data_IF_889843276141
#
_entry.id   IF_889843276141
#
_cell.length_a   1.000
_cell.length_b   1.000
_cell.length_c   1.000
_cell.angle_alpha   90.00
_cell.angle_beta   90.00
_cell.angle_gamma   90.00
#
_symmetry.space_group_name_H-M   'P 1'
#
loop_
_entity.id
_entity.type
_entity.pdbx_description
1 polymer ?
#
# COMPACT_ATOMS: atom_id res chain seq x y z
N UNK A 1 -18.22 17.52 15.64
CA UNK A 1 -17.66 17.32 14.03
C UNK A 1 -16.39 18.13 13.80
N UNK A 2 -15.22 18.86 14.30
CA UNK A 2 -14.04 18.95 14.76
C UNK A 2 -13.53 17.55 15.61
N UNK A 3 -13.61 16.90 16.75
CA UNK A 3 -13.40 15.39 17.31
C UNK A 3 -13.58 14.32 16.44
N UNK A 4 -14.66 14.40 15.96
CA UNK A 4 -14.54 12.53 14.99
C UNK A 4 -13.71 13.07 14.06
N UNK A 5 -13.76 13.87 13.22
CA UNK A 5 -12.22 14.16 12.28
C UNK A 5 -11.21 14.01 12.84
N UNK A 6 -10.57 13.91 14.03
CA UNK A 6 -9.41 14.02 15.17
C UNK A 6 -9.14 12.51 14.77
N UNK A 7 -10.14 12.15 15.26
CA UNK A 7 -10.10 10.54 15.94
C UNK A 7 -9.81 9.79 14.60
N UNK A 8 -10.51 9.95 13.69
CA UNK A 8 -10.82 8.90 12.59
C UNK A 8 -9.36 8.97 11.87
N UNK A 9 -8.78 10.62 11.76
CA UNK A 9 -7.75 10.68 11.42
C UNK A 9 -6.39 9.87 12.39
N UNK A 10 -7.04 9.95 13.46
CA UNK A 10 -5.24 9.84 14.41
C UNK A 10 -5.44 7.96 14.07
N UNK A 11 -6.53 7.51 14.00
CA UNK A 11 -7.01 5.95 13.46
C UNK A 11 -6.58 5.44 12.27
N UNK A 12 -6.26 5.81 11.34
CA UNK A 12 -6.08 5.99 9.86
C UNK A 12 -4.65 6.18 9.81
N UNK A 13 -4.20 7.60 10.24
CA UNK A 13 -2.69 7.15 10.65
C UNK A 13 -1.64 6.08 11.61
N UNK A 14 -2.33 5.74 12.68
CA UNK A 14 -2.02 4.17 12.97
C UNK A 14 -2.06 3.52 12.43
N UNK A 15 -2.89 3.15 11.43
CA UNK A 15 -2.84 2.31 10.84
C UNK A 15 -1.95 1.97 9.92
N UNK A 16 -1.63 2.84 9.39
CA UNK A 16 -0.44 2.75 7.98
C UNK A 16 0.39 2.43 9.21
N UNK A 17 0.71 2.95 9.99
CA UNK A 17 2.04 2.98 10.62
C UNK A 17 2.21 1.84 11.23
N UNK A 18 1.06 1.32 11.82
CA UNK A 18 0.98 -0.45 12.27
C UNK A 18 1.15 -1.26 10.74
N UNK A 19 0.55 -0.91 9.90
CA UNK A 19 0.60 -2.09 8.64
C UNK A 19 2.09 -1.80 8.06
N UNK A 20 2.93 -0.71 8.19
CA UNK A 20 4.06 -0.57 7.70
C UNK A 20 5.31 -1.43 9.01
N UNK A 21 4.89 -1.08 10.18
CA UNK A 21 6.13 -1.87 11.13
C UNK A 21 6.14 -3.16 11.06
N UNK A 22 4.57 -3.67 10.55
CA UNK A 22 4.28 -5.33 10.80
C UNK A 22 5.13 -5.66 9.65
N UNK A 23 5.21 -4.76 7.94
CA UNK A 23 5.72 -5.32 7.06
C UNK A 23 7.45 -5.44 7.14
N UNK A 24 7.98 -4.28 8.12
CA UNK A 24 9.47 -4.54 8.28
C UNK A 24 9.90 -5.09 9.18
N UNK A 25 9.04 -5.74 10.38
CA UNK A 25 9.09 -6.76 11.08
C UNK A 25 9.56 -7.84 10.73
N UNK A 26 8.82 -8.07 9.42
CA UNK A 26 7.48 -9.64 8.85
C UNK A 26 6.66 -10.28 10.28
N UNK A 27 6.19 -9.35 11.24
CA UNK A 27 5.46 -9.89 12.08
C UNK A 27 4.44 -11.03 12.20
N UNK A 28 3.84 -10.79 10.42
CA UNK A 28 2.87 -11.75 10.33
C UNK A 28 3.47 -12.72 8.38
N UNK A 29 2.93 -13.90 9.00
CA UNK A 29 2.95 -14.61 7.67
C UNK A 29 2.17 -14.27 6.24
N UNK A 30 2.81 -13.39 5.26
CA UNK A 30 1.86 -13.28 4.39
C UNK A 30 1.07 -14.50 3.75
N UNK A 31 -0.34 -14.20 3.80
CA UNK A 31 -1.36 -14.81 3.78
C UNK A 31 -1.05 -14.84 2.01
N UNK A 32 -1.51 -16.62 1.65
CA UNK A 32 -1.30 -17.21 0.58
C UNK A 32 -2.09 -16.50 -0.54
N UNK A 33 -1.36 -15.69 -1.35
CA UNK A 33 -2.03 -14.67 -2.63
C UNK A 33 -2.21 -15.82 -3.46
N UNK A 34 -3.06 -15.95 -4.26
CA UNK A 34 -3.54 -16.82 -5.47
C UNK A 34 -4.00 -16.19 -6.87
N UNK A 35 -3.88 -16.71 -7.55
CA UNK A 35 -3.83 -16.07 -8.63
C UNK A 35 -2.92 -15.05 -9.52
N UNK A 36 -3.58 -14.03 -10.54
CA UNK A 36 -2.67 -13.01 -10.98
C UNK A 36 -2.20 -12.21 -9.83
N UNK A 37 -3.10 -12.11 -8.87
CA UNK A 37 -2.67 -11.15 -7.60
C UNK A 37 -1.16 -11.63 -7.17
N UNK A 38 -1.15 -12.76 -6.85
CA UNK A 38 0.14 -13.43 -5.94
C UNK A 38 1.15 -12.92 -7.62
N UNK A 39 0.92 -13.34 -9.00
CA UNK A 39 2.02 -12.77 -10.13
C UNK A 39 2.30 -11.40 -10.02
N UNK A 40 1.42 -10.18 -9.98
CA UNK A 40 1.56 -8.96 -9.81
C UNK A 40 2.17 -8.65 -8.37
N UNK A 41 1.78 -9.79 -7.27
CA UNK A 41 2.15 -8.90 -6.04
C UNK A 41 4.39 -9.86 -6.16
N UNK A 42 4.45 -10.79 -6.60
CA UNK A 42 5.59 -11.61 -7.02
C UNK A 42 6.46 -10.52 -7.78
N UNK A 43 5.89 -9.78 -8.77
CA UNK A 43 6.92 -8.84 -9.69
C UNK A 43 6.96 -7.44 -9.24
N UNK A 44 6.38 -7.01 -8.05
CA UNK A 44 6.45 -6.03 -7.24
C UNK A 44 7.55 -6.30 -6.06
N UNK A 45 7.54 -7.63 -5.95
CA UNK A 45 8.74 -8.74 -5.01
C UNK A 45 9.73 -7.81 -5.89
N UNK A 46 9.47 -8.56 -6.91
CA UNK A 46 11.31 -8.97 -7.88
C UNK A 46 11.76 -7.78 -8.38
N UNK A 47 10.85 -6.91 -8.19
CA UNK A 47 11.43 -5.04 -7.89
C UNK A 47 12.63 -4.89 -7.14
N UNK A 48 12.33 -5.41 -6.14
CA UNK A 48 13.43 -5.36 -4.66
C UNK A 48 12.93 -3.56 -3.98
N UNK A 49 12.52 -2.71 -4.82
CA UNK A 49 12.17 -1.37 -3.85
C UNK A 49 11.31 -1.38 -3.96
N UNK A 50 10.24 -1.68 -4.73
CA UNK A 50 9.01 -1.22 -5.05
C UNK A 50 8.07 -1.41 -3.34
N UNK A 51 7.78 -2.68 -3.05
CA UNK A 51 6.78 -2.97 -2.15
C UNK A 51 8.01 -2.07 -0.50
N UNK A 52 9.18 -1.83 -0.24
CA UNK A 52 9.89 -0.96 0.54
C UNK A 52 9.57 0.90 0.41
N UNK A 53 9.66 1.19 -0.63
CA UNK A 53 8.84 2.50 -0.77
C UNK A 53 7.77 2.66 -0.90
N UNK A 54 6.93 1.66 -1.10
CA UNK A 54 5.56 1.47 -0.41
C UNK A 54 5.28 1.89 0.95
N UNK A 55 6.15 1.03 1.71
CA UNK A 55 5.91 0.78 3.29
C UNK A 55 6.27 2.17 3.51
N UNK A 56 7.66 2.49 3.40
CA UNK A 56 8.64 3.64 3.95
C UNK A 56 6.95 5.24 3.64
N UNK A 57 6.40 5.44 2.53
CA UNK A 57 5.88 6.28 2.08
C UNK A 57 4.64 6.18 3.22
N UNK A 58 4.03 4.84 3.38
CA UNK A 58 2.86 4.66 4.08
C UNK A 58 3.08 4.85 5.60
N UNK A 59 4.61 4.59 5.93
CA UNK A 59 4.94 4.77 7.38
C UNK A 59 4.95 6.56 7.59
N UNK A 60 5.71 6.98 6.71
CA UNK A 60 5.57 9.08 6.86
C UNK A 60 4.04 9.39 6.57
N UNK A 61 3.79 8.88 5.55
CA UNK A 61 2.17 9.65 5.54
C UNK A 61 1.37 9.35 7.05
N UNK A 62 1.44 7.88 7.34
CA UNK A 62 0.54 7.75 8.49
C UNK A 62 1.15 8.39 10.12
N UNK A 63 2.32 8.75 10.15
CA UNK A 63 3.19 9.41 10.93
C UNK A 63 2.93 11.55 10.90
N UNK A 64 2.41 11.89 9.72
CA UNK A 64 2.16 13.13 9.05
C UNK A 64 0.85 13.18 9.63
N UNK A 65 -0.38 11.88 9.43
CA UNK A 65 -1.23 11.86 10.29
C UNK A 65 -1.49 11.78 11.66
N UNK A 66 -0.98 11.30 12.21
CA UNK A 66 -1.00 11.72 13.91
C UNK A 66 -0.20 12.61 14.47
N UNK A 67 0.58 13.14 13.59
CA UNK A 67 1.17 14.90 14.28
C UNK A 67 1.01 15.73 13.65
N UNK A 68 -0.30 15.51 12.89
CA UNK A 68 -1.23 16.98 12.61
C UNK A 68 -0.20 17.91 11.69
N UNK A 69 0.67 17.61 10.62
CA UNK A 69 1.31 18.00 10.36
C UNK A 69 1.56 17.65 8.89
N UNK A 70 1.34 18.91 8.15
CA UNK A 70 1.44 18.26 6.09
C UNK A 70 0.17 17.47 5.79
N UNK A 71 -1.02 17.50 6.52
CA UNK A 71 -2.40 16.96 6.20
C UNK A 71 -2.27 16.23 5.28
N UNK A 72 -3.09 17.58 3.92
CA UNK A 72 -3.21 17.93 2.69
C UNK A 72 -2.01 17.19 1.79
N UNK A 73 -1.15 17.53 2.17
CA UNK A 73 0.16 17.04 1.25
C UNK A 73 0.28 15.39 1.17
N UNK A 74 0.18 14.80 2.48
CA UNK A 74 0.15 13.31 3.04
C UNK A 74 -1.16 12.61 2.13
N UNK A 75 -2.29 13.25 2.29
CA UNK A 75 -3.43 12.80 1.48
C UNK A 75 -3.72 12.64 0.20
N UNK A 76 -2.66 13.35 -0.46
CA UNK A 76 -2.28 13.53 -1.87
C UNK A 76 -1.54 12.60 -2.57
N UNK A 77 -0.39 12.26 -1.55
CA UNK A 77 0.89 11.23 -1.47
C UNK A 77 0.17 9.87 -1.38
N UNK A 78 -0.73 9.64 -0.59
CA UNK A 78 -1.49 8.27 -0.23
C UNK A 78 -2.17 8.18 -0.80
N UNK A 79 -3.17 8.73 -2.04
CA UNK A 79 -3.86 8.47 -2.76
C UNK A 79 -4.05 7.72 -3.52
N UNK A 80 -2.63 7.72 -4.73
CA UNK A 80 -2.55 6.91 -5.83
C UNK A 80 -2.40 5.02 -4.58
N UNK A 81 -1.86 4.92 -3.43
CA UNK A 81 -1.63 3.60 -2.82
C UNK A 81 -3.12 3.26 -2.67
N UNK A 82 -3.74 4.21 -2.09
CA UNK A 82 -4.93 3.80 -1.34
C UNK A 82 -6.10 3.42 -2.95
N UNK A 83 -5.76 3.69 -3.88
CA UNK A 83 -6.52 3.45 -5.09
C UNK A 83 -6.25 2.22 -5.57
N UNK A 84 -4.90 2.39 -5.59
CA UNK A 84 -4.24 0.35 -5.55
C UNK A 84 -5.50 -0.54 -5.17
N UNK A 85 -4.92 -0.60 -3.41
CA UNK A 85 -5.83 -1.19 -2.53
C UNK A 85 -6.99 -1.53 -2.99
N UNK A 86 -7.71 -0.12 -2.70
CA UNK A 86 -9.59 -0.29 -3.23
C UNK A 86 -9.42 -0.75 -4.64
N UNK A 87 -8.49 -0.77 -5.99
CA UNK A 87 -9.21 -1.15 -6.79
C UNK A 87 -8.03 -2.05 -7.45
N UNK A 88 -8.56 -3.64 -7.03
CA UNK A 88 -7.84 -5.01 -7.44
C UNK A 88 -8.28 -5.17 -8.94
N UNK A 89 -6.85 -5.69 -8.92
CA UNK A 89 -6.93 -6.07 -10.79
C UNK A 89 -7.91 -6.53 -11.15
N UNK A 90 -8.90 -6.76 -12.23
CA UNK A 90 -9.66 -7.28 -12.86
C UNK A 90 -9.20 -8.54 -12.90
N UNK A 91 -10.32 -9.44 -12.53
CA UNK A 91 -10.35 -11.07 -12.92
C UNK A 91 -10.66 -11.38 -14.19
N UNK A 92 -9.37 -10.94 -15.20
CA UNK A 92 -9.79 -11.04 -16.69
C UNK A 92 -8.38 -11.41 -17.11
N UNK A 93 -7.86 -12.57 -17.80
CA UNK A 93 -6.44 -12.78 -18.78
C UNK A 93 -6.19 -12.31 -19.24
N UNK A 94 -6.53 -11.28 -19.86
CA UNK A 94 -6.77 -10.48 -21.81
C UNK A 94 -5.07 -9.57 -21.07
N UNK A 95 -4.47 -8.78 -20.20
CA UNK A 95 -4.07 -7.71 -20.12
C UNK A 95 -2.67 -7.56 -20.16
N UNK A 96 -2.06 -8.88 -19.02
CA UNK A 96 -0.89 -9.09 -18.86
C UNK A 96 -0.13 -10.04 -20.04
N UNK A 97 -0.81 -10.82 -20.97
CA UNK A 97 -0.05 -12.23 -21.68
C UNK A 97 1.00 -11.05 -22.37
N UNK A 98 0.78 -9.88 -23.34
CA UNK A 98 1.89 -9.64 -24.04
C UNK A 98 2.93 -9.13 -23.42
N UNK A 99 2.91 -8.66 -22.63
CA UNK A 99 4.00 -7.99 -21.65
C UNK A 99 5.09 -9.06 -21.17
N UNK A 100 4.51 -10.08 -19.87
CA UNK A 100 5.11 -11.28 -19.60
C UNK A 100 5.15 -12.20 -21.07
N UNK A 101 5.09 -11.93 -21.80
CA UNK A 101 5.14 -13.06 -23.12
C UNK A 101 6.67 -12.54 -23.81
N UNK A 102 7.15 -11.51 -24.05
CA UNK A 102 7.91 -10.59 -24.29
C UNK A 102 9.46 -10.53 -23.99
N UNK A 103 9.35 -10.98 -22.58
CA UNK A 103 10.60 -11.17 -21.49
C UNK A 103 11.08 -12.34 -21.68
N UNK A 104 10.74 -13.31 -21.77
CA UNK A 104 11.21 -14.91 -21.84
C UNK A 104 11.29 -15.73 -23.22
#
# INVERSE_FOLDING_TARGET
MKNAVIVVRILLGLLFIFGSITYFFNLYPQAELTGNVKIFMDGLYASGYVMTLVKITELICGIAFVTNRFVPLASIVIAPIIVNIFLPLPPSGERFSPVVRAGL
#
